data_IF_313665604711
#
_entry.id   IF_313665604711
#
_cell.length_a   1.000
_cell.length_b   1.000
_cell.length_c   1.000
_cell.angle_alpha   90.00
_cell.angle_beta   90.00
_cell.angle_gamma   90.00
#
_symmetry.space_group_name_H-M   'P 1'
#
loop_
_entity.id
_entity.type
_entity.pdbx_description
1 polymer ?
#
# COMPACT_ATOMS: atom_id res chain seq x y z
N UNK A 1 -13.20 -11.94 30.43
CA UNK A 1 -14.01 -11.84 28.92
C UNK A 1 -13.26 -12.04 27.55
N UNK A 2 -14.26 -12.18 26.85
CA UNK A 2 -13.28 -12.45 25.26
C UNK A 2 -12.93 -11.32 24.63
N UNK A 3 -11.52 -11.25 24.75
CA UNK A 3 -10.94 -10.44 24.35
C UNK A 3 -10.58 -10.66 22.57
N UNK A 4 -11.57 -10.03 21.75
CA UNK A 4 -11.41 -10.60 20.55
C UNK A 4 -10.05 -9.41 19.83
N UNK A 5 -8.73 -9.61 19.97
CA UNK A 5 -8.17 -8.96 18.69
C UNK A 5 -8.04 -9.59 17.54
N UNK A 6 -8.16 -8.41 16.84
CA UNK A 6 -8.05 -8.39 15.03
C UNK A 6 -6.90 -8.40 14.63
N UNK A 7 -6.56 -9.37 13.82
CA UNK A 7 -4.89 -9.23 13.07
C UNK A 7 -4.77 -8.87 11.96
N UNK A 8 -3.54 -8.57 11.67
CA UNK A 8 -3.21 -7.85 10.11
C UNK A 8 -3.94 -8.84 8.87
N UNK A 9 -4.43 -9.61 9.19
CA UNK A 9 -5.62 -10.74 7.57
C UNK A 9 -6.59 -10.23 7.70
N UNK A 10 -6.93 -10.34 9.17
CA UNK A 10 -8.61 -9.42 9.19
C UNK A 10 -8.73 -8.31 8.51
N UNK A 11 -8.05 -7.33 9.20
CA UNK A 11 -7.99 -5.74 9.45
C UNK A 11 -7.25 -5.24 7.78
N UNK A 12 -6.74 -6.36 7.35
CA UNK A 12 -6.34 -5.51 6.29
C UNK A 12 -5.59 -4.79 6.16
N UNK A 13 -4.88 -4.94 7.45
CA UNK A 13 -3.72 -3.38 7.33
C UNK A 13 -2.50 -4.09 8.48
N UNK A 14 -1.82 -3.42 8.56
CA UNK A 14 -0.38 -3.76 8.95
C UNK A 14 -0.07 -3.63 10.74
N UNK A 15 -1.09 -3.88 11.52
CA UNK A 15 -2.01 -4.26 12.70
C UNK A 15 -2.63 -4.75 13.27
N UNK A 16 -1.78 -4.74 14.91
CA UNK A 16 -3.02 -5.78 15.59
C UNK A 16 -4.19 -5.25 16.48
N UNK A 17 -5.01 -5.22 16.89
CA UNK A 17 -5.88 -4.28 17.70
C UNK A 17 -6.83 -5.17 18.86
N UNK A 18 -6.42 -4.72 20.13
CA UNK A 18 -7.33 -5.35 21.02
C UNK A 18 -7.95 -3.78 22.13
N UNK A 19 -9.05 -4.49 22.23
CA UNK A 19 -10.31 -2.98 22.98
C UNK A 19 -9.88 -4.37 24.39
N UNK A 20 -10.10 -3.23 25.19
CA UNK A 20 -9.94 -4.06 26.61
C UNK A 20 -10.15 -2.97 28.14
N UNK A 21 -11.04 -3.42 29.29
CA UNK A 21 -11.42 -2.57 30.76
C UNK A 21 -10.04 -2.00 30.55
N UNK A 22 -9.83 -0.47 31.68
CA UNK A 22 -9.24 -0.38 32.56
C UNK A 22 -8.40 -1.03 33.83
N UNK A 23 -8.89 -2.39 34.29
CA UNK A 23 -8.37 -2.99 35.16
C UNK A 23 -7.01 -2.96 34.85
N UNK A 24 -5.91 -3.25 35.93
CA UNK A 24 -4.74 -3.20 35.89
C UNK A 24 -4.62 -4.86 34.90
N UNK A 25 -4.97 -5.99 35.98
CA UNK A 25 -4.97 -7.13 35.18
C UNK A 25 -5.35 -7.41 33.52
N UNK A 26 -6.80 -6.80 33.22
CA UNK A 26 -6.88 -6.58 31.92
C UNK A 26 -6.33 -5.64 31.07
N UNK A 27 -5.61 -4.64 31.46
CA UNK A 27 -4.17 -3.88 30.46
C UNK A 27 -2.99 -4.89 30.62
N UNK A 28 -2.49 -5.91 31.97
CA UNK A 28 -1.57 -6.83 31.61
C UNK A 28 -1.69 -7.73 30.72
N UNK A 29 -2.72 -8.22 30.99
CA UNK A 29 -3.44 -9.46 29.79
C UNK A 29 -3.51 -9.28 28.62
N UNK A 30 -3.60 -7.97 27.69
CA UNK A 30 -3.94 -7.48 26.88
C UNK A 30 -2.89 -6.69 26.27
N UNK A 31 -1.69 -6.96 26.78
CA UNK A 31 -0.46 -6.53 26.48
C UNK A 31 -0.30 -7.86 26.17
N UNK A 32 0.76 -8.22 27.18
CA UNK A 32 0.99 -9.74 26.95
C UNK A 32 0.29 -10.35 26.03
N UNK A 33 -0.91 -10.77 25.59
CA UNK A 33 -1.16 -11.19 24.56
C UNK A 33 -1.03 -10.86 23.33
N UNK A 34 -1.06 -9.88 22.79
CA UNK A 34 -0.69 -8.82 21.63
C UNK A 34 1.28 -9.46 21.49
N UNK A 35 1.69 -9.08 22.87
CA UNK A 35 3.09 -9.28 22.34
C UNK A 35 3.73 -11.15 22.62
N UNK A 36 2.87 -12.00 23.23
CA UNK A 36 3.30 -12.94 22.62
C UNK A 36 2.90 -13.28 21.38
N UNK A 37 1.59 -12.75 20.45
CA UNK A 37 1.02 -12.83 19.03
C UNK A 37 2.20 -12.19 18.32
N UNK A 38 3.26 -11.31 19.06
CA UNK A 38 3.69 -10.52 17.82
C UNK A 38 5.12 -11.52 18.11
N UNK A 39 5.60 -12.10 18.60
CA UNK A 39 6.77 -13.28 19.53
C UNK A 39 6.70 -14.50 17.97
N UNK A 40 5.24 -14.80 18.48
CA UNK A 40 4.86 -16.11 17.72
C UNK A 40 5.35 -15.95 16.01
N UNK A 41 5.30 -15.16 15.72
CA UNK A 41 6.22 -14.50 14.10
C UNK A 41 7.54 -13.90 13.99
N UNK A 42 8.61 -14.70 14.04
CA UNK A 42 10.25 -13.86 14.39
C UNK A 42 10.21 -13.17 13.87
N UNK A 43 10.17 -12.80 12.55
CA UNK A 43 10.13 -11.65 11.84
C UNK A 43 9.59 -10.32 11.93
N UNK A 44 8.64 -10.14 12.93
CA UNK A 44 8.09 -9.11 13.49
C UNK A 44 8.35 -8.46 14.69
N UNK A 45 9.09 -9.58 15.66
CA UNK A 45 10.17 -8.67 16.84
C UNK A 45 11.33 -8.05 15.96
N UNK A 46 11.35 -8.03 14.62
CA UNK A 46 12.26 -7.14 14.54
C UNK A 46 12.22 -5.36 14.20
N UNK A 47 10.87 -5.02 14.42
CA UNK A 47 10.52 -3.62 14.84
C UNK A 47 8.99 -3.61 14.99
N UNK A 48 8.35 -3.01 16.63
CA UNK A 48 7.06 -2.90 16.06
C UNK A 48 6.91 -1.75 17.10
N UNK A 49 5.62 -1.14 16.87
CA UNK A 49 5.27 -0.37 17.90
C UNK A 49 4.34 -0.42 18.86
N UNK A 50 3.53 -0.08 19.86
CA UNK A 50 2.71 -0.81 20.78
C UNK A 50 2.23 0.42 20.97
N UNK A 51 1.14 0.88 20.99
CA UNK A 51 0.11 2.17 20.90
C UNK A 51 -1.02 1.28 22.14
N UNK A 52 -1.46 2.68 23.11
CA UNK A 52 -2.37 2.35 23.88
C UNK A 52 -3.14 3.59 23.88
N UNK A 53 -4.54 4.08 23.43
CA UNK A 53 -5.46 4.39 23.67
C UNK A 53 -6.13 4.14 24.72
N UNK A 54 -6.30 5.36 25.62
CA UNK A 54 -7.23 5.51 26.36
C UNK A 54 -8.41 6.42 26.45
N UNK A 55 -9.41 5.83 26.49
CA UNK A 55 -10.46 5.92 26.10
C UNK A 55 -11.65 5.82 27.78
N UNK A 56 -12.26 6.70 27.32
CA UNK A 56 -13.55 6.72 28.72
C UNK A 56 -13.43 6.01 29.87
N UNK A 57 -13.68 4.57 29.53
CA UNK A 57 -13.92 3.42 30.18
C UNK A 57 -13.03 2.25 29.63
N UNK A 58 -12.24 2.22 28.68
CA UNK A 58 -11.86 1.22 28.10
C UNK A 58 -10.62 1.79 27.69
N UNK A 59 -9.44 0.78 27.41
CA UNK A 59 -7.94 0.61 26.47
C UNK A 59 -8.02 0.83 25.56
N UNK A 60 -7.56 0.92 24.31
CA UNK A 60 -7.57 0.25 23.05
C UNK A 60 -6.04 -0.02 22.60
N UNK A 61 -5.59 -1.20 22.22
CA UNK A 61 -3.92 -1.52 21.95
C UNK A 61 -4.02 -1.47 20.82
N UNK A 62 -3.43 -1.39 20.14
CA UNK A 62 -2.94 -1.25 19.07
C UNK A 62 -1.20 -1.44 18.47
N UNK A 63 -0.84 -2.79 18.35
CA UNK A 63 0.68 -2.48 17.80
C UNK A 63 0.72 -2.80 16.18
N UNK A 64 1.45 -2.00 15.81
CA UNK A 64 1.92 -1.09 14.74
C UNK A 64 2.76 -2.18 13.77
N UNK A 65 2.99 -2.83 13.00
CA UNK A 65 3.75 -3.23 12.14
C UNK A 65 4.76 -2.36 11.66
N UNK A 66 6.07 -2.65 11.07
CA UNK A 66 6.69 -2.39 9.57
C UNK A 66 5.75 -2.57 8.63
N UNK A 67 5.56 -1.49 7.84
CA UNK A 67 4.63 -1.78 6.29
C UNK A 67 5.23 -3.09 5.59
N UNK A 68 6.43 -3.27 5.24
CA UNK A 68 7.26 -4.21 4.37
C UNK A 68 7.36 -5.51 5.27
N UNK A 69 7.70 -5.91 6.41
CA UNK A 69 7.00 -6.97 7.20
C UNK A 69 6.11 -7.55 6.91
N UNK A 70 4.66 -6.61 7.12
CA UNK A 70 3.52 -6.69 6.81
C UNK A 70 3.45 -7.35 5.78
N UNK A 71 3.54 -6.97 4.67
CA UNK A 71 3.67 -7.32 3.31
C UNK A 71 3.81 -8.57 3.24
N UNK A 72 5.76 -8.67 3.56
CA UNK A 72 6.25 -10.01 3.50
C UNK A 72 5.61 -11.56 3.72
N UNK A 73 5.17 -10.83 5.55
CA UNK A 73 4.38 -11.91 6.45
C UNK A 73 2.88 -12.41 5.76
N UNK A 74 1.88 -11.64 5.48
CA UNK A 74 0.74 -11.59 5.33
C UNK A 74 0.50 -11.70 4.14
N UNK A 75 0.80 -10.41 3.36
CA UNK A 75 0.32 -9.89 1.85
C UNK A 75 0.51 -10.81 0.97
N UNK A 76 2.08 -11.77 1.10
CA UNK A 76 2.94 -12.34 -0.25
C UNK A 76 2.46 -13.28 -0.32
N UNK A 77 1.44 -14.15 0.45
CA UNK A 77 1.01 -15.56 0.30
C UNK A 77 -0.13 -15.76 -0.53
N UNK A 78 -1.06 -14.05 -1.01
CA UNK A 78 -1.89 -14.77 -1.46
C UNK A 78 -1.19 -13.91 -2.62
N UNK A 79 -2.92 -13.78 -3.86
CA UNK A 79 -2.55 -13.88 -5.42
C UNK A 79 -2.33 -12.28 -5.46
N UNK A 80 -1.35 -12.51 -6.07
CA UNK A 80 -0.42 -11.19 -6.91
C UNK A 80 -1.35 -9.72 -7.02
N UNK A 81 -2.54 -10.02 -7.65
CA UNK A 81 -3.22 -9.19 -8.32
C UNK A 81 -4.08 -8.68 -6.99
N UNK A 82 -4.39 -9.47 -5.85
CA UNK A 82 -5.12 -9.34 -4.51
C UNK A 82 -4.06 -8.29 -3.49
N UNK A 83 -3.13 -8.74 -3.55
CA UNK A 83 -1.55 -8.41 -3.17
C UNK A 83 -1.66 -6.90 -3.41
N UNK A 84 -1.56 -6.64 -4.68
CA UNK A 84 -1.32 -4.79 -4.97
C UNK A 84 -2.41 -4.47 -4.62
N UNK A 85 -3.70 -4.78 -4.81
CA UNK A 85 -5.03 -3.89 -4.22
C UNK A 85 -5.10 -3.94 -2.72
N UNK A 86 -5.03 -4.48 -2.24
CA UNK A 86 -4.93 -4.07 -0.81
C UNK A 86 -3.77 -3.77 0.05
N UNK A 87 -2.58 -3.42 -0.54
CA UNK A 87 -1.37 -3.01 -0.03
C UNK A 87 -1.89 -1.57 -0.68
N UNK A 88 -2.42 -1.00 -2.10
CA UNK A 88 -2.41 0.41 -2.68
C UNK A 88 -3.63 1.11 -1.69
N UNK A 89 -4.59 -0.01 -1.36
CA UNK A 89 -5.71 0.20 -0.72
C UNK A 89 -5.13 1.16 0.71
N UNK A 90 -4.34 0.67 1.21
CA UNK A 90 -3.86 0.92 2.70
C UNK A 90 -3.24 2.13 2.45
N UNK A 91 -2.24 2.21 1.71
CA UNK A 91 -1.38 3.09 1.47
C UNK A 91 -2.22 4.52 1.16
N UNK A 92 -3.23 4.19 0.23
CA UNK A 92 -4.46 5.46 -0.35
C UNK A 92 -5.07 6.21 1.08
N UNK A 93 -6.03 4.89 1.87
CA UNK A 93 -6.16 5.08 3.25
C UNK A 93 -5.90 5.80 4.34
N UNK A 94 -4.53 5.40 4.37
CA UNK A 94 -3.80 6.00 5.36
C UNK A 94 -3.22 7.18 5.30
N UNK A 95 -3.08 8.07 3.85
CA UNK A 95 -2.84 9.58 3.59
C UNK A 95 -3.72 10.18 3.27
N UNK A 96 -5.04 9.80 3.11
CA UNK A 96 -5.91 10.80 3.09
C UNK A 96 -6.41 11.17 4.67
N UNK A 97 -6.13 10.11 5.96
CA UNK A 97 -6.34 10.02 7.32
C UNK A 97 -4.86 10.93 7.71
N UNK A 98 -4.50 10.93 7.38
CA UNK A 98 -3.21 12.32 7.62
C UNK A 98 -3.22 13.42 7.23
N UNK A 99 -3.26 14.73 7.95
CA UNK A 99 -3.53 16.16 7.28
C UNK A 99 -1.97 16.42 7.56
N UNK A 100 -1.42 17.51 6.38
CA UNK A 100 -0.53 18.20 6.36
C UNK A 100 0.15 18.37 7.77
N UNK A 101 -0.77 19.20 9.04
CA UNK A 101 -0.46 19.58 10.10
C UNK A 101 0.06 18.71 10.89
N UNK A 102 0.25 17.39 10.53
CA UNK A 102 0.04 16.04 11.12
C UNK A 102 1.48 15.83 11.08
N UNK A 103 2.46 16.64 9.86
CA UNK A 103 3.67 15.81 9.28
C UNK A 103 4.32 17.09 9.83
N UNK A 104 5.40 16.66 10.58
CA UNK A 104 6.29 17.64 11.33
C UNK A 104 8.23 17.20 10.63
N UNK A 105 8.70 18.30 10.58
CA UNK A 105 9.70 18.45 9.46
C UNK A 105 11.42 17.24 10.40
N UNK A 106 11.72 16.68 9.66
CA UNK A 106 12.16 15.52 10.49
C UNK A 106 13.75 16.09 11.26
N UNK A 107 14.29 16.93 10.72
CA UNK A 107 15.11 17.46 11.76
C UNK A 107 14.73 18.72 12.54
N UNK A 108 14.81 19.14 13.60
CA UNK A 108 15.34 20.39 13.87
C UNK A 108 16.67 20.88 14.86
N UNK A 109 17.39 21.55 13.82
CA UNK A 109 18.23 21.35 14.01
C UNK A 109 19.40 22.22 15.75
N UNK A 110 19.67 21.65 16.31
CA UNK A 110 20.00 22.19 17.79
C UNK A 110 21.46 22.19 17.90
N UNK A 111 22.12 23.69 17.94
CA UNK A 111 23.81 23.66 18.11
C UNK A 111 24.45 22.59 18.84
N UNK A 112 25.32 22.10 17.82
CA UNK A 112 25.72 20.66 18.35
C UNK A 112 26.24 20.81 19.93
N UNK A 113 26.92 21.93 20.26
CA UNK A 113 27.71 22.14 21.28
C UNK A 113 26.39 21.57 22.81
N UNK A 114 25.47 21.48 22.60
CA UNK A 114 24.48 21.06 23.63
C UNK A 114 24.83 19.39 24.06
N UNK A 115 24.85 18.94 22.57
CA UNK A 115 24.73 17.65 22.47
C UNK A 115 26.14 16.45 22.72
N UNK A 116 26.96 17.15 22.67
CA UNK A 116 28.13 16.70 23.13
C UNK A 116 28.59 16.56 25.16
N UNK A 117 28.08 17.70 25.57
CA UNK A 117 28.24 17.69 27.08
C UNK A 117 27.33 16.85 27.25
N UNK A 118 25.93 16.38 27.14
CA UNK A 118 25.15 15.21 27.92
C UNK A 118 25.64 13.84 28.31
N UNK A 119 26.38 13.71 27.64
CA UNK A 119 27.26 12.18 27.46
C UNK A 119 28.52 12.14 28.77
N UNK A 120 29.17 13.27 29.38
CA UNK A 120 29.76 13.08 30.09
C UNK A 120 29.96 12.47 31.37
N UNK A 121 29.88 11.13 32.05
CA UNK A 121 29.53 10.80 32.78
C UNK A 121 30.47 11.61 33.67
N UNK A 122 29.76 11.67 35.31
CA UNK A 122 30.77 12.31 36.54
C UNK A 122 31.60 10.82 36.96
N UNK A 123 33.34 11.13 35.86
CA UNK A 123 34.54 9.70 36.27
C UNK A 123 34.76 9.95 38.02
N UNK A 124 34.01 10.29 38.53
CA UNK A 124 34.89 10.64 40.24
C UNK A 124 33.91 9.66 41.14
N UNK A 125 34.24 8.86 41.65
CA UNK A 125 33.79 7.44 42.59
C UNK A 125 34.34 7.91 43.59
N UNK A 126 34.55 8.98 44.00
CA UNK A 126 34.96 8.91 45.85
C UNK A 126 33.61 9.71 46.85
N UNK A 127 34.26 9.43 48.18
CA UNK A 127 33.04 9.73 48.93
C UNK A 127 32.84 11.49 49.14
N UNK A 128 33.94 12.63 48.48
CA UNK A 128 33.72 13.43 48.83
C UNK A 128 33.57 14.61 47.88
N UNK A 129 33.08 13.80 46.49
CA UNK A 129 32.25 14.47 45.81
C UNK A 129 31.09 15.40 45.89
N UNK A 130 30.87 16.51 46.21
CA UNK A 130 29.35 17.18 45.42
C UNK A 130 28.58 16.88 44.86
N UNK A 131 28.03 16.06 44.49
CA UNK A 131 26.79 15.40 43.80
C UNK A 131 25.83 16.74 43.12
N UNK A 132 25.76 18.12 43.62
CA UNK A 132 25.26 19.53 43.46
C UNK A 132 25.90 20.18 42.60
N UNK A 133 27.08 20.06 42.90
CA UNK A 133 27.92 21.75 42.51
C UNK A 133 29.35 20.80 40.96
N UNK A 134 28.85 19.02 40.97
CA UNK A 134 29.53 19.01 39.64
C UNK A 134 28.64 19.31 38.55
N UNK A 135 29.72 19.48 37.27
CA UNK A 135 29.22 19.90 35.98
C UNK A 135 29.02 18.57 35.50
N UNK A 136 28.89 17.20 35.94
CA UNK A 136 28.71 16.15 34.91
C UNK A 136 27.41 15.49 35.59
N UNK A 137 26.95 14.25 35.06
CA UNK A 137 26.18 14.14 35.69
C UNK A 137 25.64 12.45 36.39
N UNK A 138 25.08 12.44 37.58
CA UNK A 138 24.93 11.70 38.57
C UNK A 138 24.19 10.65 38.79
N UNK A 139 23.72 9.64 37.90
CA UNK A 139 22.60 9.11 37.70
C UNK A 139 22.76 8.00 38.62
N UNK A 140 21.00 7.67 39.20
CA UNK A 140 20.98 7.21 40.61
C UNK A 140 20.54 5.83 40.00
N UNK A 141 19.82 5.82 38.57
CA UNK A 141 19.33 4.31 38.08
C UNK A 141 19.92 4.11 37.02
N UNK A 142 21.13 2.72 37.20
CA UNK A 142 21.85 2.65 36.53
C UNK A 142 20.96 0.80 35.74
N UNK A 143 20.09 0.64 34.67
CA UNK A 143 19.84 -0.68 34.32
C UNK A 143 21.44 -1.86 34.38
N UNK A 144 21.38 -3.24 34.65
CA UNK A 144 22.11 -4.07 35.39
C UNK A 144 21.80 -5.18 34.60
N UNK A 145 20.98 -5.57 33.56
CA UNK A 145 20.44 -6.46 33.42
C UNK A 145 21.38 -6.92 31.99
N UNK A 146 21.54 -8.48 32.23
CA UNK A 146 22.21 -9.17 31.24
C UNK A 146 21.19 -8.62 30.00
N UNK A 147 22.18 -8.39 28.81
CA UNK A 147 21.82 -7.88 27.43
C UNK A 147 22.87 -8.44 26.07
N UNK A 148 21.96 -8.88 25.37
CA UNK A 148 23.01 -9.30 24.02
C UNK A 148 22.83 -7.96 22.95
N UNK A 149 24.34 -7.81 22.36
CA UNK A 149 24.73 -6.94 21.68
C UNK A 149 24.11 -7.10 20.78
N UNK A 150 24.03 -6.39 19.51
CA UNK A 150 23.76 -6.16 17.44
C UNK A 150 24.32 -7.34 17.37
N UNK A 151 25.66 -7.77 17.64
CA UNK A 151 26.66 -8.68 17.35
C UNK A 151 26.86 -9.84 17.94
N UNK A 152 26.27 -10.26 18.89
CA UNK A 152 25.80 -11.15 19.53
C UNK A 152 26.45 -11.35 20.59
N UNK A 153 26.99 -10.26 21.48
CA UNK A 153 28.28 -10.75 22.43
C UNK A 153 27.03 -10.50 23.95
N UNK A 154 27.15 -10.84 24.59
CA UNK A 154 26.33 -10.63 25.89
C UNK A 154 27.29 -9.60 26.55
N UNK A 155 26.67 -9.01 27.11
CA UNK A 155 26.84 -7.71 28.00
C UNK A 155 26.20 -7.12 29.04
N UNK A 156 26.61 -6.59 29.87
CA UNK A 156 25.68 -5.83 31.21
C UNK A 156 25.01 -4.30 30.66
N UNK A 157 23.86 -4.22 30.32
CA UNK A 157 23.15 -3.07 30.19
C UNK A 157 24.25 -2.36 31.04
N UNK A 158 24.25 -0.41 30.62
CA UNK A 158 24.78 0.27 31.34
C UNK A 158 23.96 1.52 30.95
N UNK A 159 22.76 1.17 30.74
CA UNK A 159 22.16 2.42 30.49
C UNK A 159 21.68 2.92 31.71
N UNK A 160 21.38 4.37 31.44
CA UNK A 160 21.35 4.99 32.94
C UNK A 160 20.04 6.40 32.73
N UNK A 161 19.31 6.25 33.94
CA UNK A 161 18.37 7.32 34.22
C UNK A 161 18.72 8.66 34.46
N UNK A 162 18.89 9.54 33.54
CA UNK A 162 19.77 11.13 33.62
C UNK A 162 18.99 11.63 34.92
N UNK A 163 19.43 11.79 35.78
CA UNK A 163 19.35 12.28 37.15
C UNK A 163 19.23 13.77 36.88
N UNK A 164 20.05 14.18 36.58
CA UNK A 164 20.20 15.94 36.42
C UNK A 164 19.19 17.21 35.17
N UNK A 165 19.28 16.17 34.65
CA UNK A 165 17.64 16.63 33.63
C UNK A 165 16.57 16.23 33.68
N UNK A 166 16.24 14.84 34.92
CA UNK A 166 14.61 15.18 35.46
C UNK A 166 14.76 16.93 35.74
N UNK A 167 13.59 17.69 35.35
CA UNK A 167 13.27 18.59 35.29
C UNK A 167 12.50 18.25 36.46
N UNK A 168 14.07 18.71 37.64
CA UNK A 168 13.28 18.56 39.74
C UNK A 168 12.26 19.36 39.70
N UNK A 169 11.35 20.57 39.02
CA UNK A 169 10.59 21.53 39.20
C UNK A 169 9.39 20.63 38.96
N UNK A 170 9.02 19.57 38.18
CA UNK A 170 8.16 18.96 37.74
C UNK A 170 7.59 18.10 38.50
N UNK A 171 8.75 17.86 40.28
CA UNK A 171 8.05 17.12 40.93
C UNK A 171 7.13 17.12 41.67
N UNK A 172 5.73 17.83 41.39
CA UNK A 172 4.43 17.45 41.87
C UNK A 172 4.78 15.88 42.67
N UNK A 173 3.84 16.06 43.43
CA UNK A 173 3.43 14.63 44.14
C UNK A 173 2.97 13.33 42.91
N UNK A 174 2.55 14.21 41.61
CA UNK A 174 2.01 13.10 40.43
C UNK A 174 2.53 12.47 39.54
N UNK A 175 4.30 13.11 39.15
CA UNK A 175 4.69 13.09 37.88
C UNK A 175 6.09 13.16 38.05
N UNK A 176 6.92 12.28 37.73
CA UNK A 176 8.33 12.50 36.95
C UNK A 176 9.01 12.53 35.83
N UNK A 177 9.06 13.38 35.45
CA UNK A 177 9.65 14.18 33.68
C UNK A 177 10.68 13.70 33.58
N UNK A 178 11.55 12.64 32.60
CA UNK A 178 12.94 11.98 32.38
C UNK A 178 13.00 12.47 30.81
N UNK A 179 13.53 13.65 30.82
CA UNK A 179 13.81 14.07 29.69
C UNK A 179 15.28 13.00 29.02
N UNK A 180 15.26 12.34 28.30
CA UNK A 180 16.12 11.70 27.50
C UNK A 180 17.48 12.47 26.75
N UNK A 181 18.44 12.34 27.29
CA UNK A 181 19.78 13.30 26.26
C UNK A 181 20.29 13.05 24.84
N UNK A 182 19.19 12.34 24.33
CA UNK A 182 19.40 12.04 22.56
C UNK A 182 18.95 13.61 22.20
N UNK A 183 19.35 13.78 20.23
CA UNK A 183 19.08 14.76 19.65
C UNK A 183 17.56 14.34 19.24
N UNK A 184 16.75 13.47 20.04
CA UNK A 184 15.33 13.20 19.69
C UNK A 184 14.55 13.63 20.59
N UNK A 185 13.53 13.81 19.28
CA UNK A 185 12.42 14.86 20.50
C UNK A 185 11.27 13.84 21.34
N UNK A 186 11.75 13.61 22.43
CA UNK A 186 10.95 12.90 23.35
C UNK A 186 11.47 13.18 24.44
N UNK A 187 10.23 13.22 25.47
CA UNK A 187 10.00 13.28 26.83
C UNK A 187 8.91 12.40 26.75
N UNK A 188 10.06 11.27 28.14
CA UNK A 188 9.66 10.11 28.75
C UNK A 188 8.84 10.59 30.44
N UNK A 189 7.77 10.56 30.43
CA UNK A 189 7.16 11.21 31.78
C UNK A 189 6.45 9.57 32.20
N UNK A 190 7.00 9.39 33.57
CA UNK A 190 6.62 8.66 34.43
C UNK A 190 5.44 9.16 35.09
N UNK A 191 3.96 7.93 35.46
CA UNK A 191 3.34 8.85 36.43
C UNK A 191 3.70 8.21 37.79
N UNK A 192 3.70 9.19 38.62
CA UNK A 192 3.33 8.52 40.04
C UNK A 192 2.76 7.96 40.80
N UNK A 193 2.71 6.88 41.14
CA UNK A 193 1.72 5.83 41.35
C UNK A 193 0.84 6.46 42.72
N UNK A 194 1.21 7.24 43.08
CA UNK A 194 0.56 7.64 44.82
C UNK A 194 -0.28 8.68 44.80
N UNK A 195 -0.81 9.63 43.38
CA UNK A 195 -2.34 10.18 43.22
C UNK A 195 -3.10 9.91 41.68
N UNK A 196 -4.03 9.20 41.73
CA UNK A 196 -5.11 9.08 40.90
C UNK A 196 -5.43 10.99 40.40
N UNK A 197 -4.85 11.84 39.92
CA UNK A 197 -5.22 12.76 39.91
C UNK A 197 -5.08 12.36 37.98
N UNK A 198 -5.58 12.62 37.13
CA UNK A 198 -6.18 12.14 35.79
C UNK A 198 -5.29 12.54 34.75
N UNK A 199 -5.11 11.48 33.87
CA UNK A 199 -3.37 11.58 33.52
C UNK A 199 -4.29 12.56 32.03
N UNK A 200 -3.29 13.56 31.72
CA UNK A 200 -3.40 14.47 31.00
C UNK A 200 -2.75 14.18 29.67
N UNK A 201 -2.31 12.97 29.53
CA UNK A 201 -2.36 12.64 28.26
C UNK A 201 -3.03 11.45 27.71
N UNK A 202 -3.35 11.43 26.56
CA UNK A 202 -5.10 10.27 25.79
C UNK A 202 -4.10 9.14 25.55
N UNK A 203 -2.95 9.43 25.11
CA UNK A 203 -1.97 7.86 24.55
C UNK A 203 -0.90 7.41 24.92
N UNK A 204 -0.61 6.76 24.81
CA UNK A 204 1.13 5.84 25.37
C UNK A 204 1.23 5.19 24.33
N UNK A 205 2.75 5.70 23.10
CA UNK A 205 3.29 4.70 22.37
C UNK A 205 4.91 4.27 22.85
N UNK A 206 4.69 2.96 22.24
CA UNK A 206 6.05 2.48 22.89
C UNK A 206 6.53 1.28 21.69
N UNK A 207 8.01 2.04 20.93
CA UNK A 207 8.62 1.88 20.14
C UNK A 207 9.33 0.91 20.73
N UNK A 208 9.73 -0.24 19.74
CA UNK A 208 10.64 -2.26 19.91
C UNK A 208 11.02 -1.73 18.87
N UNK A 209 12.67 -2.64 18.95
CA UNK A 209 13.99 -2.79 17.99
C UNK A 209 13.96 -1.75 17.13
N UNK A 210 13.83 -2.54 15.42
CA UNK A 210 14.47 -1.44 14.59
C UNK A 210 14.03 0.12 14.38
N UNK A 211 12.63 0.11 14.96
CA UNK A 211 11.97 1.34 14.78
C UNK A 211 12.57 2.27 16.70
N UNK A 212 12.89 1.49 17.55
CA UNK A 212 14.10 2.29 18.69
C UNK A 212 15.56 2.62 17.81
N UNK A 213 16.07 2.23 17.25
CA UNK A 213 17.58 2.14 16.54
C UNK A 213 17.50 3.01 15.71
N UNK A 214 16.42 3.79 14.32
CA UNK A 214 16.31 4.11 13.65
C UNK A 214 16.70 5.46 13.97
N UNK A 215 15.93 6.15 15.00
CA UNK A 215 16.02 7.36 16.05
C UNK A 215 17.41 7.55 16.47
N UNK A 216 17.82 6.33 16.90
CA UNK A 216 19.50 5.69 17.75
C UNK A 216 20.67 6.01 16.72
N UNK A 217 21.15 7.55 16.99
CA UNK A 217 22.40 7.37 16.33
C UNK A 217 23.65 6.24 16.63
N UNK A 218 23.37 5.59 17.88
CA UNK A 218 24.29 4.61 18.63
C UNK A 218 24.24 3.13 17.79
N UNK A 219 24.82 2.80 17.65
CA UNK A 219 24.58 1.12 16.76
C UNK A 219 24.70 0.01 17.38
N UNK A 220 24.76 0.90 19.13
CA UNK A 220 24.92 -0.11 20.13
C UNK A 220 23.45 -0.13 21.29
N UNK A 221 22.58 0.84 20.49
CA UNK A 221 21.42 0.81 21.28
C UNK A 221 20.32 -0.24 21.12
N UNK A 222 20.24 -1.27 21.84
CA UNK A 222 20.08 -2.74 22.16
C UNK A 222 18.51 -3.13 21.62
N UNK A 223 18.05 -3.96 20.82
CA UNK A 223 16.92 -4.77 20.66
C UNK A 223 15.89 -4.80 22.18
N UNK A 224 16.58 -4.18 23.10
CA UNK A 224 15.60 -4.47 24.67
C UNK A 224 15.01 -3.21 24.77
N UNK A 225 15.43 -2.05 24.37
CA UNK A 225 15.02 -1.22 24.78
C UNK A 225 13.69 -0.51 24.52
N UNK A 226 12.74 -0.33 25.07
CA UNK A 226 11.54 0.72 24.61
C UNK A 226 11.41 2.03 24.60
N UNK A 227 11.36 2.48 23.83
CA UNK A 227 10.87 4.46 23.86
C UNK A 227 9.75 4.51 24.18
N UNK A 228 9.35 5.18 25.21
CA UNK A 228 7.76 5.70 25.62
C UNK A 228 7.69 6.73 25.25
N UNK A 229 6.84 7.14 24.35
CA UNK A 229 5.65 8.53 23.72
C UNK A 229 4.43 8.69 24.87
N UNK A 230 4.05 9.69 25.18
CA UNK A 230 3.15 10.41 25.81
C UNK A 230 2.45 11.47 24.77
N UNK A 231 1.09 11.08 24.27
CA UNK A 231 0.77 11.63 23.49
C UNK A 231 -0.51 12.90 24.51
N UNK A 232 -0.09 13.93 24.01
CA UNK A 232 -1.13 14.98 24.89
C UNK A 232 -2.27 15.54 23.79
N UNK A 233 -3.43 16.10 24.28
CA UNK A 233 -4.44 16.68 23.58
C UNK A 233 -3.35 18.51 23.16
N UNK A 234 -3.81 19.13 22.68
CA UNK A 234 -3.45 20.23 22.65
C UNK A 234 -3.46 21.43 23.86
N UNK A 235 -4.73 21.44 24.22
CA UNK A 235 -5.18 21.68 25.24
C UNK A 235 -3.63 21.27 26.43
N UNK A 236 -4.09 19.98 26.48
CA UNK A 236 -3.59 19.30 27.84
C UNK A 236 -1.86 19.82 27.46
N UNK A 237 -1.33 20.18 26.49
CA UNK A 237 0.52 20.58 26.30
C UNK A 237 0.15 21.63 26.97
N UNK A 238 -0.63 22.54 26.34
CA UNK A 238 -0.43 24.12 26.56
C UNK A 238 -0.69 24.12 27.94
N UNK A 239 -1.36 23.42 28.56
CA UNK A 239 -1.46 23.25 30.08
C UNK A 239 -0.36 23.19 31.06
N UNK A 240 0.84 21.91 30.48
CA UNK A 240 1.98 21.73 30.75
C UNK A 240 2.50 22.43 30.72
N UNK A 241 2.92 23.16 29.51
CA UNK A 241 4.26 24.57 29.14
C UNK A 241 3.72 25.66 30.20
N UNK A 242 2.39 25.74 30.92
CA UNK A 242 2.59 27.10 31.74
C UNK A 242 2.62 26.76 33.17
N UNK A 243 3.16 25.26 33.93
CA UNK A 243 3.48 24.67 34.74
C UNK A 243 4.86 24.92 34.95
N UNK A 244 5.49 25.29 33.65
CA UNK A 244 7.23 25.77 33.60
C UNK A 244 7.93 26.90 33.95
N UNK A 245 8.23 26.80 35.27
CA UNK A 245 9.20 28.15 35.55
C UNK A 245 10.29 28.72 34.62
N UNK A 246 10.66 28.10 34.09
CA UNK A 246 12.43 27.54 33.16
C UNK A 246 12.41 27.97 32.17
N UNK A 247 13.03 29.48 31.52
CA UNK A 247 12.44 29.64 30.15
C UNK A 247 13.14 28.51 29.34
N UNK A 248 14.28 27.88 29.70
CA UNK A 248 15.29 27.43 28.79
C UNK A 248 14.55 25.51 28.73
N UNK A 249 13.33 25.29 29.79
CA UNK A 249 12.81 23.79 29.47
C UNK A 249 11.55 24.24 29.17
N UNK A 250 10.94 25.75 29.13
CA UNK A 250 9.80 26.01 27.99
C UNK A 250 10.23 26.35 26.58
N UNK A 251 11.46 27.05 26.16
CA UNK A 251 12.26 26.70 24.80
C UNK A 251 12.34 25.23 24.13
N UNK A 252 12.52 23.97 24.99
CA UNK A 252 12.24 22.88 24.70
C UNK A 252 11.24 22.34 24.43
N UNK A 253 9.87 22.37 25.42
CA UNK A 253 8.68 22.30 25.17
C UNK A 253 8.36 22.90 23.64
N UNK A 254 7.98 24.04 23.84
CA UNK A 254 7.95 25.02 21.94
C UNK A 254 8.12 24.24 21.31
N UNK A 255 9.95 23.83 20.97
CA UNK A 255 10.29 22.97 19.93
C UNK A 255 9.46 21.50 19.63
N UNK A 256 8.81 21.51 20.83
CA UNK A 256 7.46 20.19 20.05
C UNK A 256 6.19 20.65 20.11
N UNK A 257 5.96 21.94 19.51
CA UNK A 257 4.46 22.35 19.31
C UNK A 257 3.95 21.69 18.11
N UNK A 258 5.40 21.30 17.46
CA UNK A 258 5.17 20.33 15.64
C UNK A 258 5.38 18.78 16.25
N UNK A 259 4.36 18.15 16.01
CA UNK A 259 4.46 16.72 15.62
C UNK A 259 5.69 15.96 14.84
N UNK A 260 6.39 15.28 15.44
CA UNK A 260 7.49 14.41 15.02
C UNK A 260 6.85 14.30 13.54
N UNK A 261 8.41 13.11 12.92
CA UNK A 261 8.05 13.18 11.57
C UNK A 261 6.94 11.84 11.39
N UNK A 262 5.33 12.25 10.60
CA UNK A 262 4.75 11.42 10.70
C UNK A 262 5.34 9.75 9.66
N UNK A 263 5.58 9.01 10.96
CA UNK A 263 6.17 7.11 10.64
C UNK A 263 4.92 6.20 9.93
N UNK A 264 3.72 6.82 9.62
CA UNK A 264 2.67 6.42 8.74
C UNK A 264 3.04 6.26 7.29
N UNK A 265 3.50 7.66 6.93
CA UNK A 265 3.58 8.17 5.68
C UNK A 265 4.67 7.67 5.26
N UNK A 266 5.92 7.68 6.10
CA UNK A 266 7.22 6.66 6.02
C UNK A 266 7.40 5.41 5.34
N UNK A 267 6.28 4.98 6.54
CA UNK A 267 6.18 3.39 5.76
C UNK A 267 5.62 3.60 4.61
N UNK A 268 4.39 4.11 3.96
CA UNK A 268 3.45 3.95 3.38
C UNK A 268 4.59 4.19 2.03
N UNK A 269 5.47 5.48 1.76
CA UNK A 269 6.63 5.33 1.07
C UNK A 269 7.51 4.15 0.64
N UNK A 270 8.14 4.27 1.64
CA UNK A 270 8.74 2.33 2.24
C UNK A 270 8.01 0.94 1.29
N UNK A 271 6.92 1.24 1.94
CA UNK A 271 6.12 0.18 1.03
C UNK A 271 6.08 0.21 -0.15
N UNK A 272 5.80 1.02 -1.41
CA UNK A 272 5.52 1.77 -2.11
C UNK A 272 6.79 1.02 -2.85
N UNK A 273 8.14 1.74 -2.73
CA UNK A 273 9.47 1.78 -3.41
C UNK A 273 9.83 0.42 -3.18
N UNK A 274 9.96 -0.45 -2.02
CA UNK A 274 10.54 -1.68 -2.04
C UNK A 274 9.09 -3.03 -2.17
N UNK A 275 8.24 -2.76 -2.47
CA UNK A 275 6.82 -3.65 -2.62
C UNK A 275 6.67 -3.43 -3.60
N UNK A 276 5.62 -2.80 -3.78
CA UNK A 276 4.66 -2.67 -4.62
C UNK A 276 4.73 -1.53 -5.48
N UNK A 277 5.58 -1.02 -5.98
CA UNK A 277 6.05 -1.03 -7.64
C UNK A 277 6.76 -2.08 -8.47
N UNK A 278 7.43 -3.15 -7.36
CA UNK A 278 7.88 -4.45 -8.41
C UNK A 278 6.38 -5.02 -8.54
N UNK A 279 5.43 -5.91 -7.49
CA UNK A 279 4.62 -6.39 -8.20
C UNK A 279 3.58 -5.70 -8.63
N UNK A 280 3.36 -4.20 -9.12
CA UNK A 280 2.50 -3.82 -10.11
C UNK A 280 3.36 -4.17 -11.36
N UNK A 281 4.07 -4.15 -11.18
CA UNK A 281 5.49 -4.37 -12.41
C UNK A 281 4.86 -5.67 -13.10
N UNK A 282 4.67 -6.74 -11.82
CA UNK A 282 4.26 -7.83 -12.62
C UNK A 282 2.45 -8.16 -12.69
N UNK A 283 2.35 -7.82 -11.96
CA UNK A 283 0.32 -7.54 -12.73
C UNK A 283 0.40 -6.99 -14.18
N UNK A 284 1.27 -6.13 -14.47
CA UNK A 284 1.05 -5.21 -15.68
C UNK A 284 1.79 -6.49 -16.61
N UNK A 285 2.75 -7.06 -16.32
CA UNK A 285 3.75 -8.19 -17.10
C UNK A 285 2.54 -9.14 -17.32
N UNK A 286 2.02 -9.69 -16.47
CA UNK A 286 1.06 -10.43 -16.44
C UNK A 286 -0.44 -10.20 -17.31
N UNK A 287 -0.84 -9.23 -17.58
CA UNK A 287 -1.87 -8.81 -18.45
C UNK A 287 -1.31 -7.98 -19.73
N UNK A 288 -0.12 -8.00 -19.93
CA UNK A 288 0.57 -7.90 -21.49
C UNK A 288 1.02 -8.94 -21.87
N UNK A 289 1.37 -10.23 -21.42
CA UNK A 289 1.96 -11.58 -21.90
C UNK A 289 0.20 -12.45 -22.33
N UNK A 290 -1.03 -12.12 -21.18
CA UNK A 290 -2.45 -12.62 -21.80
C UNK A 290 -3.06 -11.45 -23.01
N UNK A 291 -2.52 -10.32 -23.09
CA UNK A 291 -2.84 -9.57 -24.06
C UNK A 291 -2.28 -9.93 -25.18
N UNK A 292 -0.94 -10.58 -25.41
CA UNK A 292 -0.28 -10.87 -26.54
C UNK A 292 -1.22 -12.27 -27.11
N UNK A 293 -0.98 -13.22 -26.33
CA UNK A 293 -1.55 -14.41 -26.45
C UNK A 293 -3.21 -14.42 -26.84
N UNK A 294 -4.10 -13.74 -26.65
CA UNK A 294 -5.23 -13.47 -27.41
C UNK A 294 -5.30 -12.56 -28.69
N UNK A 295 -4.29 -11.85 -28.99
CA UNK A 295 -3.53 -10.95 -30.14
C UNK A 295 -3.38 -11.91 -30.87
N UNK A 296 -2.90 -13.34 -30.65
CA UNK A 296 -1.59 -14.46 -31.41
C UNK A 296 -3.22 -15.17 -31.99
N UNK A 297 -3.78 -15.25 -31.07
CA UNK A 297 -5.36 -15.93 -31.45
C UNK A 297 -6.11 -15.42 -32.45
N UNK A 298 -6.24 -13.99 -32.18
CA UNK A 298 -6.99 -13.26 -33.08
C UNK A 298 -6.37 -13.26 -35.02
N UNK A 299 -5.28 -13.13 -34.64
CA UNK A 299 -3.99 -13.18 -35.76
C UNK A 299 -4.33 -14.66 -36.65
N UNK A 300 -4.05 -15.91 -35.72
CA UNK A 300 -4.35 -17.24 -36.83
C UNK A 300 -6.04 -16.85 -36.67
N UNK A 301 -6.79 -16.64 -36.23
CA UNK A 301 -8.45 -16.77 -37.01
C UNK A 301 -8.91 -15.75 -38.31
N UNK A 302 -8.04 -14.37 -38.42
CA UNK A 302 -8.16 -13.78 -39.22
C UNK A 302 -7.28 -14.38 -40.76
N UNK A 303 -6.32 -15.21 -39.84
CA UNK A 303 -5.60 -16.17 -41.56
C UNK A 303 -6.28 -17.26 -41.62
N UNK A 304 -7.04 -18.26 -40.85
CA UNK A 304 -8.25 -18.97 -41.29
C UNK A 304 -9.38 -17.89 -42.02
N UNK A 305 -9.67 -16.63 -41.94
CA UNK A 305 -10.88 -16.10 -42.23
C UNK A 305 -10.42 -15.98 -43.82
N UNK A 306 -9.25 -15.19 -43.98
CA UNK A 306 -8.33 -15.34 -45.68
C UNK A 306 -8.35 -16.08 -46.17
N UNK A 307 -8.31 -17.37 -45.77
CA UNK A 307 -8.25 -18.34 -46.43
C UNK A 307 -9.27 -19.14 -47.04
N UNK A 308 -10.34 -18.93 -46.34
CA UNK A 308 -12.02 -18.90 -46.93
C UNK A 308 -12.48 -18.31 -47.90
N UNK A 309 -11.77 -16.71 -47.55
CA UNK A 309 -12.21 -15.42 -48.51
C UNK A 309 -11.80 -15.66 -49.87
N UNK A 310 -10.30 -16.53 -49.96
CA UNK A 310 -9.64 -16.44 -51.26
C UNK A 310 -10.53 -17.76 -51.68
N UNK A 311 -10.90 -19.02 -51.49
CA UNK A 311 -11.57 -20.32 -51.62
C UNK A 311 -13.28 -19.72 -52.39
N UNK A 312 -13.77 -18.47 -51.61
CA UNK A 312 -14.94 -17.99 -52.01
C UNK A 312 -14.82 -17.60 -53.66
N UNK A 313 -13.53 -16.51 -53.46
CA UNK A 313 -13.21 -15.59 -54.14
C UNK A 313 -13.13 -16.66 -55.67
N UNK A 314 -11.98 -17.32 -55.61
CA UNK A 314 -11.74 -18.37 -56.37
C UNK A 314 -13.39 -18.93 -57.37
N UNK A 315 -14.38 -19.59 -56.34
CA UNK A 315 -15.68 -20.36 -56.78
C UNK A 315 -16.70 -18.91 -57.76
N UNK A 316 -16.52 -17.71 -57.40
CA UNK A 316 -17.11 -16.84 -57.66
C UNK A 316 -16.57 -16.47 -59.28
N UNK A 317 -15.20 -17.03 -59.26
CA UNK A 317 -14.49 -16.62 -60.48
C UNK A 317 -14.57 -17.98 -61.75
N UNK A 318 -15.02 -18.88 -60.99
CA UNK A 318 -15.54 -20.08 -61.56
C UNK A 318 -17.09 -19.89 -62.14
N UNK A 319 -17.95 -19.42 -61.11
CA UNK A 319 -18.93 -19.32 -61.53
C UNK A 319 -19.35 -18.03 -62.81
N UNK A 320 -18.62 -17.12 -62.58
CA UNK A 320 -18.69 -16.09 -63.81
C UNK A 320 -18.60 -16.35 -64.95
N UNK A 321 -17.03 -17.27 -64.90
CA UNK A 321 -17.31 -18.20 -66.25
C UNK A 321 -18.52 -18.89 -66.99
N UNK A 322 -18.72 -20.09 -65.77
CA UNK A 322 -19.73 -20.98 -66.15
C UNK A 322 -21.15 -19.77 -66.70
N UNK A 323 -21.51 -18.73 -66.30
CA UNK A 323 -22.34 -17.98 -66.75
C UNK A 323 -22.24 -17.13 -67.94
N UNK A 324 -21.26 -16.69 -68.01
CA UNK A 324 -20.37 -16.24 -69.57
C UNK A 324 -21.04 -17.30 -70.56
N UNK A 325 -20.29 -18.64 -70.15
CA UNK A 325 -20.74 -19.57 -71.39
C UNK A 325 -22.11 -19.98 -71.55
N UNK A 326 -23.01 -19.83 -70.27
CA UNK A 326 -24.43 -20.15 -70.60
C UNK A 326 -25.07 -19.01 -71.26
N UNK A 327 -24.44 -17.47 -71.31
CA UNK A 327 -25.27 -16.69 -71.75
C UNK A 327 -24.58 -16.46 -73.77
N UNK A 328 -23.59 -17.16 -73.46
CA UNK A 328 -23.24 -17.21 -74.98
C UNK A 328 -23.79 -18.54 -76.22
N UNK A 329 -24.59 -19.43 -75.31
CA UNK A 329 -25.58 -20.76 -75.69
C UNK A 329 -26.73 -19.87 -75.49
N UNK A 330 -27.44 -19.40 -74.99
CA UNK A 330 -28.47 -18.28 -74.84
C UNK A 330 -28.56 -17.43 -75.79
N UNK A 331 -27.43 -16.65 -76.18
CA UNK A 331 -27.47 -15.84 -77.33
C UNK A 331 -27.26 -16.55 -78.82
N UNK A 332 -26.60 -17.93 -78.98
CA UNK A 332 -26.94 -18.75 -80.25
C UNK A 332 -27.87 -19.40 -80.30
N UNK A 333 -28.84 -19.34 -79.49
CA UNK A 333 -29.85 -20.31 -79.80
C UNK A 333 -30.94 -19.36 -79.95
N UNK A 334 -30.99 -18.23 -79.44
CA UNK A 334 -32.14 -17.08 -79.78
C UNK A 334 -31.69 -16.45 -81.25
N UNK A 335 -30.63 -16.57 -81.69
CA UNK A 335 -30.33 -16.26 -83.13
C UNK A 335 -30.59 -17.28 -83.98
N UNK A 336 -30.45 -18.96 -83.77
CA UNK A 336 -30.58 -19.59 -84.23
C UNK A 336 -32.43 -19.76 -84.34
N UNK A 337 -33.17 -19.53 -83.52
CA UNK A 337 -34.67 -19.20 -83.44
C UNK A 337 -34.89 -18.39 -84.31
N UNK A 338 -34.06 -17.40 -84.31
CA UNK A 338 -34.54 -16.27 -85.10
C UNK A 338 -34.30 -16.00 -86.70
N UNK A 339 -33.25 -17.06 -86.65
CA UNK A 339 -32.92 -17.61 -88.30
C UNK A 339 -34.66 -18.21 -88.92
N UNK A 340 -35.01 -19.12 -87.77
CA UNK A 340 -35.67 -20.07 -88.37
C UNK A 340 -37.11 -19.08 -88.74
N UNK A 341 -37.43 -18.42 -88.13
CA UNK A 341 -38.88 -17.71 -88.18
C UNK A 341 -38.35 -16.70 -89.42
N UNK A 342 -36.83 -16.36 -89.28
CA UNK A 342 -37.09 -15.35 -91.16
C UNK A 342 -37.11 -16.45 -92.05
N UNK A 343 -36.77 -17.77 -92.19
CA UNK A 343 -37.01 -19.02 -92.70
C UNK A 343 -38.09 -19.29 -92.78
N UNK A 344 -38.94 -19.19 -92.16
CA UNK A 344 -40.42 -19.93 -92.31
C UNK A 344 -40.98 -18.47 -92.59
N UNK A 345 -41.26 -17.43 -92.35
CA UNK A 345 -41.20 -15.93 -92.71
C UNK A 345 -41.49 -15.85 -94.20
N UNK A 346 -40.49 -16.13 -94.71
CA UNK A 346 -40.31 -16.26 -96.01
C UNK A 346 -41.08 -17.52 -97.12
N UNK A 347 -40.68 -18.78 -96.36
CA UNK A 347 -41.70 -19.96 -96.95
C UNK A 347 -43.21 -19.62 -97.21
N UNK A 348 -43.57 -18.73 -96.16
CA UNK A 348 -44.97 -18.53 -95.97
C UNK A 348 -45.43 -17.49 -96.52
N UNK A 349 -44.21 -16.30 -97.18
CA UNK A 349 -44.69 -15.26 -98.20
C UNK A 349 -44.33 -15.86 -99.73
N UNK A 350 -43.52 -16.69 -99.86
CA UNK A 350 -43.69 -17.72 -101.00
C UNK A 350 -44.82 -18.62 -101.14
N UNK A 351 -45.61 -19.26 -100.41
CA UNK A 351 -46.72 -20.03 -100.51
C UNK A 351 -47.63 -19.20 -101.02
N UNK A 352 -47.83 -17.72 -100.37
CA UNK A 352 -49.05 -17.06 -100.58
C UNK A 352 -48.87 -16.17 -101.85
N UNK A 353 -47.83 -16.39 -102.19
CA UNK A 353 -47.66 -15.65 -103.31
C UNK A 353 -47.95 -16.71 -104.69
N UNK A 354 -47.65 -17.83 -104.62
CA UNK A 354 -48.19 -19.26 -105.42
C UNK A 354 -49.16 -19.38 -105.63
N UNK A 355 -49.78 -19.38 -104.19
CA UNK A 355 -51.70 -19.18 -103.97
C UNK A 355 -52.20 -18.44 -104.97
N UNK A 356 -51.26 -16.99 -104.93
CA UNK A 356 -52.53 -16.18 -105.45
C UNK A 356 -52.17 -16.27 -107.11
N UNK A 357 -50.94 -16.89 -107.60
CA UNK A 357 -50.53 -16.89 -108.84
C UNK A 357 -51.66 -18.12 -109.12
N UNK A 358 -52.02 -18.68 -108.39
CA UNK A 358 -52.91 -20.21 -108.92
C UNK A 358 -54.34 -19.98 -108.94
N UNK A 359 -55.00 -18.64 -107.80
CA UNK A 359 -55.82 -18.29 -107.79
C UNK A 359 -56.25 -17.10 -109.58
N UNK A 360 -55.76 -16.42 -109.59
CA UNK A 360 -55.14 -15.71 -111.34
C UNK A 360 -55.40 -16.16 -112.38
N UNK A 361 -54.44 -17.79 -112.20
CA UNK A 361 -54.83 -18.45 -113.22
C UNK A 361 -55.83 -19.45 -113.57
N UNK A 362 -56.35 -19.40 -112.64
CA UNK A 362 -57.68 -20.48 -112.56
C UNK A 362 -59.16 -19.14 -112.88
N UNK A 363 -58.73 -18.04 -112.22
CA UNK A 363 -59.73 -16.69 -112.61
C UNK A 363 -59.62 -16.64 -114.35
N UNK A 364 -58.35 -16.97 -114.88
CA UNK A 364 -58.02 -16.90 -116.28
C UNK A 364 -59.24 -18.02 -117.19
N UNK A 365 -59.21 -19.04 -116.10
CA UNK A 365 -59.70 -20.43 -117.03
C UNK A 365 -61.42 -20.25 -117.16
N UNK A 366 -61.94 -19.85 -116.08
CA UNK A 366 -63.35 -20.12 -116.15
C UNK A 366 -63.85 -19.14 -116.96
N UNK A 367 -63.36 -18.28 -117.73
CA UNK A 367 -63.93 -17.05 -118.73
C UNK A 367 -63.94 -17.48 -120.29
N UNK A 368 -63.40 -19.27 -120.32
CA UNK A 368 -63.70 -19.30 -121.96
C UNK A 368 -65.11 -20.36 -121.46
#
# INVERSE_FOLDING_TARGET
>A
MATDMKGPETLKAPYFTLTTTLKPDDLANASSLLLSTVKSKHKLTQGFRMEVKFLQNTAQFRICLDTVLWYDVYLRMELIDETARVAREYIKNTRMQIFPEDDGPFVIDHKEVEKDTAFIRCNNKGFAHNKQACEYDHTEFVCKGNVTTRDGRETQCDFHSVSKLIVKEFSSNAYLVLVRRESIRELLFLPCPSQQQHLKFHSIAANFGKWETAQSRDKYSQNYHAHIHLLFDKKSWDDIKKLIETNETLFKLNARDYPGPNYLLQHCAELEEQRLSQVEHQCTLATISKLSENVEKLSENVGENNKILSKLSENVGENNIIFSKLSENVDNNNQSFVNAISTLTTAINTFKTDLKDLFETKKKSDVI
#
